data_IF_414856746133
#
_entry.id   IF_414856746133
#
_cell.length_a   1.000
_cell.length_b   1.000
_cell.length_c   1.000
_cell.angle_alpha   90.00
_cell.angle_beta   90.00
_cell.angle_gamma   90.00
#
_symmetry.space_group_name_H-M   'P 1'
#
loop_
_entity.id
_entity.type
_entity.pdbx_description
1 polymer ?
#
# COMPACT_ATOMS: atom_id res chain seq x y z
N UNK A 1 -22.75 -6.57 28.30
CA UNK A 1 -21.73 -5.49 27.49
C UNK A 1 -21.52 -6.06 26.21
N UNK A 2 -21.29 -7.43 26.07
CA UNK A 2 -21.54 -8.11 24.72
C UNK A 2 -22.74 -7.50 23.73
N UNK A 3 -23.42 -7.35 25.07
CA UNK A 3 -24.94 -6.91 24.54
C UNK A 3 -25.02 -5.80 23.87
N UNK A 4 -24.69 -5.09 24.17
CA UNK A 4 -23.88 -3.33 23.34
C UNK A 4 -23.57 -3.82 22.06
N UNK A 5 -22.74 -4.34 21.64
CA UNK A 5 -21.66 -4.60 20.29
C UNK A 5 -22.78 -5.50 19.55
N UNK A 6 -23.65 -6.51 20.31
CA UNK A 6 -24.24 -7.59 19.75
C UNK A 6 -25.61 -5.95 19.14
N UNK A 7 -26.16 -5.32 19.93
CA UNK A 7 -26.94 -4.40 19.02
C UNK A 7 -26.59 -3.58 18.41
N UNK A 8 -24.95 -2.76 18.70
CA UNK A 8 -24.67 -1.94 17.11
C UNK A 8 -24.43 -3.07 16.20
N UNK A 9 -23.94 -3.92 15.94
CA UNK A 9 -23.89 -4.70 15.36
C UNK A 9 -25.03 -5.30 14.49
N UNK A 10 -26.27 -5.65 14.92
CA UNK A 10 -27.77 -6.05 14.85
C UNK A 10 -27.70 -4.59 13.82
N UNK A 11 -27.35 -3.55 14.66
CA UNK A 11 -28.16 -2.16 13.70
C UNK A 11 -27.85 -2.46 12.57
N UNK A 12 -26.40 -1.92 12.75
CA UNK A 12 -25.81 -1.83 11.07
C UNK A 12 -25.94 -2.60 10.24
N UNK A 13 -25.65 -4.19 10.46
CA UNK A 13 -26.06 -5.25 9.60
C UNK A 13 -27.93 -4.54 9.10
N UNK A 14 -28.81 -4.15 9.24
CA UNK A 14 -29.42 -4.05 8.79
C UNK A 14 -29.61 -2.65 8.15
N UNK A 15 -28.87 -1.04 8.36
CA UNK A 15 -28.44 -0.45 7.53
C UNK A 15 -28.16 -0.34 6.23
N UNK A 16 -26.64 -1.48 6.67
CA UNK A 16 -25.66 -1.33 5.45
C UNK A 16 -26.39 -2.83 4.20
N UNK A 17 -27.45 -3.27 4.80
CA UNK A 17 -28.19 -3.80 3.82
C UNK A 17 -28.33 -4.26 2.38
N UNK A 18 -28.14 -3.15 1.53
CA UNK A 18 -27.63 -2.30 0.76
C UNK A 18 -26.74 -1.68 0.35
N UNK A 19 -25.67 -1.83 1.03
CA UNK A 19 -24.47 -1.25 0.73
C UNK A 19 -23.30 -1.61 -0.14
N UNK A 20 -22.62 -1.26 -1.16
CA UNK A 20 -21.75 -2.08 -2.10
C UNK A 20 -21.04 -3.25 -1.59
N UNK A 21 -20.47 -3.83 -2.48
CA UNK A 21 -19.57 -4.75 -1.85
C UNK A 21 -18.34 -4.84 -1.20
N UNK A 22 -17.98 -3.59 -1.70
CA UNK A 22 -16.46 -2.71 -1.10
C UNK A 22 -16.99 -2.15 0.05
N UNK A 23 -17.82 -1.78 0.65
CA UNK A 23 -18.04 -1.15 1.76
C UNK A 23 -19.20 -2.08 2.47
N UNK A 24 -19.70 -3.28 2.61
CA UNK A 24 -19.99 -4.37 2.93
C UNK A 24 -20.12 -4.51 4.36
N UNK A 25 -21.18 -5.60 4.96
CA UNK A 25 -20.98 -6.06 6.45
C UNK A 25 -19.98 -6.96 7.02
N UNK A 26 -19.33 -7.49 5.89
CA UNK A 26 -17.90 -8.00 5.98
C UNK A 26 -16.87 -6.94 5.98
N UNK A 27 -16.92 -5.89 5.96
CA UNK A 27 -16.09 -4.97 5.88
C UNK A 27 -15.83 -4.37 7.41
N UNK A 28 -16.83 -3.97 7.75
CA UNK A 28 -16.59 -3.34 8.78
C UNK A 28 -17.12 -4.17 10.02
N UNK A 29 -17.09 -5.44 9.70
CA UNK A 29 -16.49 -6.49 10.95
C UNK A 29 -15.38 -6.22 10.74
N UNK A 30 -14.46 -6.89 9.91
CA UNK A 30 -13.27 -6.82 9.75
C UNK A 30 -12.22 -5.60 9.93
N UNK A 31 -12.55 -4.57 10.15
CA UNK A 31 -12.10 -3.17 10.76
C UNK A 31 -12.41 -2.84 12.04
N UNK A 32 -13.85 -3.51 12.92
CA UNK A 32 -14.09 -4.00 13.80
C UNK A 32 -13.35 -4.89 14.90
N UNK A 33 -12.92 -5.76 14.59
CA UNK A 33 -12.03 -6.69 15.01
C UNK A 33 -10.65 -6.38 15.07
N UNK A 34 -10.53 -5.86 14.02
CA UNK A 34 -8.98 -5.17 13.64
C UNK A 34 -8.47 -3.96 14.64
N UNK A 35 -9.81 -2.70 14.58
CA UNK A 35 -9.58 -1.58 15.90
C UNK A 35 -9.75 -2.05 17.14
N UNK A 36 -10.45 -3.16 17.29
CA UNK A 36 -9.97 -3.73 18.56
C UNK A 36 -9.03 -4.31 19.29
N UNK A 37 -8.61 -5.13 18.32
CA UNK A 37 -7.15 -5.70 18.27
C UNK A 37 -6.08 -4.32 18.68
N UNK A 38 -6.00 -3.25 18.01
CA UNK A 38 -5.19 -2.25 17.59
C UNK A 38 -5.01 -1.24 19.05
N UNK A 39 -6.46 -1.13 19.30
CA UNK A 39 -6.74 -0.31 20.83
C UNK A 39 -6.09 -1.03 22.15
N UNK A 40 -6.44 -2.59 21.75
CA UNK A 40 -5.84 -2.91 23.41
C UNK A 40 -4.09 -3.02 23.46
N UNK A 41 -3.89 -3.38 22.18
CA UNK A 41 -2.41 -3.04 22.10
C UNK A 41 -1.17 -1.46 22.20
N UNK A 42 -1.93 -0.68 22.57
CA UNK A 42 -1.99 0.37 23.06
C UNK A 42 -2.65 1.23 24.02
N UNK A 43 -3.29 0.16 24.73
CA UNK A 43 -3.68 0.20 26.31
C UNK A 43 -5.04 1.35 26.23
N UNK A 44 -5.53 1.20 25.07
CA UNK A 44 -7.12 1.48 24.85
C UNK A 44 -8.20 0.63 24.71
N UNK A 45 -9.24 0.88 25.18
CA UNK A 45 -10.38 0.63 25.86
C UNK A 45 -10.88 -0.44 24.21
N UNK A 46 -10.86 -1.79 24.01
CA UNK A 46 -11.37 -2.50 22.76
C UNK A 46 -12.51 -2.34 22.13
N UNK A 47 -13.63 -2.00 23.52
CA UNK A 47 -14.92 -2.15 23.44
C UNK A 47 -15.56 -0.79 22.80
N UNK A 48 -14.72 0.47 23.11
CA UNK A 48 -15.18 1.42 22.31
C UNK A 48 -14.47 1.62 20.84
N UNK A 49 -13.04 1.17 20.67
CA UNK A 49 -13.28 0.94 19.18
C UNK A 49 -13.61 0.76 18.57
N UNK A 50 -14.00 -1.20 19.06
CA UNK A 50 -14.88 -1.49 17.95
C UNK A 50 -16.46 -1.19 17.80
N UNK A 51 -16.89 -0.23 18.85
CA UNK A 51 -18.14 0.53 18.35
C UNK A 51 -18.10 1.52 17.83
N UNK A 52 -16.77 2.10 17.95
CA UNK A 52 -16.55 3.58 16.62
C UNK A 52 -16.10 3.10 15.07
N UNK A 53 -15.67 1.94 15.18
CA UNK A 53 -15.73 0.86 14.10
C UNK A 53 -16.50 0.54 13.24
N UNK A 54 -17.83 0.23 13.91
CA UNK A 54 -18.86 -0.50 13.37
C UNK A 54 -19.80 1.09 12.89
N UNK A 55 -19.23 1.97 13.04
CA UNK A 55 -19.92 3.64 12.68
C UNK A 55 -19.45 3.93 12.24
N UNK A 56 -17.97 3.95 12.05
CA UNK A 56 -17.34 4.81 10.67
C UNK A 56 -17.78 5.08 9.80
N UNK A 57 -18.21 4.36 8.59
CA UNK A 57 -18.76 4.47 7.40
C UNK A 57 -19.90 4.48 7.13
N UNK A 58 -20.89 5.55 8.39
CA UNK A 58 -22.18 5.70 8.28
C UNK A 58 -22.66 7.01 7.03
N UNK A 59 -21.32 7.29 6.82
CA UNK A 59 -21.79 8.33 6.08
C UNK A 59 -22.19 7.71 4.43
N UNK A 60 -21.95 6.81 4.20
CA UNK A 60 -22.18 5.80 3.40
C UNK A 60 -23.48 5.26 3.17
N UNK A 61 -24.33 4.97 4.06
CA UNK A 61 -25.40 4.77 4.46
C UNK A 61 -26.26 6.32 4.06
N UNK A 62 -26.00 6.99 4.51
CA UNK A 62 -26.52 8.43 4.17
C UNK A 62 -26.54 8.98 2.63
N UNK A 63 -25.33 8.75 2.17
CA UNK A 63 -25.09 9.17 0.95
C UNK A 63 -26.09 8.01 0.02
N UNK A 64 -26.45 6.75 0.51
CA UNK A 64 -27.46 6.24 -0.12
C UNK A 64 -28.69 6.81 -0.33
N UNK A 65 -29.21 6.97 1.43
CA UNK A 65 -30.36 7.65 1.72
C UNK A 65 -30.56 9.15 0.83
N UNK A 66 -29.48 9.80 0.36
CA UNK A 66 -29.39 11.04 -0.45
C UNK A 66 -29.13 11.19 -1.58
N UNK A 67 -29.41 10.53 -2.35
CA UNK A 67 -29.33 10.44 -4.19
C UNK A 67 -27.86 9.89 -4.23
N UNK A 68 -26.80 9.22 -3.50
CA UNK A 68 -25.60 9.16 -3.15
C UNK A 68 -24.62 10.41 -3.85
N UNK A 69 -25.32 11.87 -2.66
CA UNK A 69 -24.76 13.00 -2.76
C UNK A 69 -23.54 12.18 -1.90
N UNK A 70 -21.88 12.84 -2.61
CA UNK A 70 -20.85 12.99 -1.41
C UNK A 70 -21.36 13.64 0.12
N UNK A 71 -21.39 12.36 0.86
CA UNK A 71 -21.05 13.10 2.52
C UNK A 71 -19.83 12.85 3.30
N UNK A 72 -19.86 13.87 3.77
CA UNK A 72 -18.12 13.86 5.03
C UNK A 72 -18.16 12.80 5.99
N UNK A 73 -17.39 11.81 6.72
CA UNK A 73 -17.52 11.42 7.57
C UNK A 73 -17.85 12.10 9.11
N UNK A 74 -17.51 13.48 9.32
CA UNK A 74 -17.89 14.46 9.82
C UNK A 74 -19.32 14.91 9.79
N UNK A 75 -19.71 14.93 8.50
CA UNK A 75 -21.22 15.39 8.50
C UNK A 75 -22.62 14.35 8.66
N UNK A 76 -21.79 12.83 9.05
CA UNK A 76 -22.38 11.87 9.43
C UNK A 76 -23.25 11.53 10.86
N UNK A 77 -22.11 12.58 11.46
CA UNK A 77 -22.40 12.73 12.96
C UNK A 77 -23.88 12.92 13.47
N UNK A 78 -24.84 12.90 13.12
CA UNK A 78 -26.39 12.88 13.74
C UNK A 78 -26.50 11.10 13.55
N UNK A 79 -26.37 10.87 12.35
CA UNK A 79 -26.93 9.36 12.28
C UNK A 79 -26.11 8.19 13.13
N UNK A 80 -24.65 8.93 13.51
CA UNK A 80 -23.99 8.02 14.30
C UNK A 80 -24.87 8.11 15.66
N UNK A 81 -24.76 9.40 16.15
CA UNK A 81 -25.67 9.31 17.36
C UNK A 81 -26.70 8.89 17.47
N UNK A 82 -27.68 8.97 16.88
CA UNK A 82 -29.25 7.96 16.14
C UNK A 82 -28.66 6.60 16.69
N UNK A 83 -27.46 5.78 15.81
CA UNK A 83 -27.81 4.47 16.58
C UNK A 83 -26.55 4.20 17.95
N UNK A 84 -25.68 4.94 17.77
CA UNK A 84 -25.34 5.00 19.35
C UNK A 84 -26.25 4.99 20.73
N UNK A 85 -27.27 6.02 20.59
CA UNK A 85 -28.44 5.84 21.59
C UNK A 85 -29.23 5.28 21.67
N UNK A 86 -29.85 5.05 20.21
CA UNK A 86 -30.94 3.52 20.10
C UNK A 86 -30.06 2.35 20.60
N UNK A 87 -28.83 1.89 20.32
CA UNK A 87 -28.30 0.76 21.31
C UNK A 87 -28.10 1.00 22.37
N UNK A 88 -28.32 2.20 23.39
CA UNK A 88 -27.45 2.33 24.45
C UNK A 88 -26.11 2.10 24.76
N UNK A 89 -25.29 2.77 24.05
CA UNK A 89 -23.95 2.96 24.30
C UNK A 89 -23.80 4.02 25.19
N UNK A 90 -23.35 3.82 26.10
CA UNK A 90 -22.82 4.95 26.94
C UNK A 90 -22.40 6.31 26.59
N UNK A 91 -23.01 7.21 27.46
CA UNK A 91 -22.68 8.86 26.52
C UNK A 91 -21.23 9.15 26.88
N UNK A 92 -20.77 8.70 27.73
CA UNK A 92 -19.15 9.09 28.28
C UNK A 92 -18.12 8.51 26.87
N UNK A 93 -18.77 7.36 25.99
CA UNK A 93 -18.00 6.85 24.56
C UNK A 93 -18.05 7.41 23.77
N UNK A 94 -19.50 8.63 23.42
CA UNK A 94 -19.66 9.22 22.12
C UNK A 94 -18.33 9.96 21.65
N UNK A 95 -17.88 10.89 22.77
CA UNK A 95 -16.86 11.88 22.05
C UNK A 95 -15.74 10.73 21.76
N UNK A 96 -15.31 9.89 21.98
CA UNK A 96 -14.25 9.18 21.56
C UNK A 96 -14.55 8.47 20.24
N UNK A 97 -15.86 7.79 20.07
CA UNK A 97 -16.48 7.43 18.65
C UNK A 97 -16.37 8.54 17.97
N UNK A 98 -17.19 9.56 17.97
CA UNK A 98 -17.68 10.31 16.91
C UNK A 98 -15.59 10.86 16.57
N UNK A 99 -14.71 11.12 17.29
CA UNK A 99 -13.48 11.77 17.31
C UNK A 99 -13.05 10.68 15.86
N UNK A 100 -13.09 9.35 15.89
CA UNK A 100 -13.00 8.50 15.51
C UNK A 100 -13.51 8.24 14.32
N UNK A 101 -14.87 8.92 13.98
CA UNK A 101 -15.02 8.85 13.05
C UNK A 101 -15.15 10.41 12.26
N UNK A 102 -14.96 11.08 12.76
CA UNK A 102 -14.02 12.39 11.69
C UNK A 102 -12.88 12.02 11.28
N UNK A 103 -11.85 11.13 12.14
CA UNK A 103 -10.33 10.81 11.55
C UNK A 103 -10.14 9.93 10.37
N UNK A 104 -11.69 8.44 10.27
CA UNK A 104 -11.38 7.98 9.32
C UNK A 104 -11.79 8.74 7.92
N UNK A 105 -11.06 8.57 7.06
CA UNK A 105 -11.37 9.74 5.94
C UNK A 105 -10.09 10.73 5.65
N UNK A 106 -9.22 10.75 6.31
CA UNK A 106 -8.00 12.13 6.42
C UNK A 106 -6.83 10.86 5.89
N UNK A 107 -5.82 11.50 5.36
CA UNK A 107 -4.60 10.94 5.23
C UNK A 107 -3.45 12.12 4.55
N UNK A 108 -2.28 11.73 4.98
CA UNK A 108 -1.34 13.04 5.40
C UNK A 108 -0.67 12.86 3.73
N UNK A 109 -0.58 12.51 3.02
CA UNK A 109 -0.68 12.88 1.11
C UNK A 109 -1.62 13.23 0.72
N UNK A 110 -2.89 14.08 1.71
CA UNK A 110 -3.96 14.52 1.24
C UNK A 110 -3.51 15.87 1.84
N UNK A 111 -2.48 16.52 2.38
CA UNK A 111 -1.94 17.91 2.56
C UNK A 111 -2.52 18.43 4.04
N UNK A 112 -3.38 17.00 4.89
CA UNK A 112 -3.34 16.92 6.23
C UNK A 112 -3.01 16.69 7.31
N UNK A 113 -2.78 17.61 8.39
CA UNK A 113 -2.36 16.73 9.93
C UNK A 113 -2.76 15.81 10.45
N UNK A 114 -2.25 14.69 10.69
CA UNK A 114 -2.94 13.59 11.47
C UNK A 114 -3.05 13.94 12.72
N UNK A 115 -4.21 14.04 13.32
CA UNK A 115 -4.22 14.46 15.13
C UNK A 115 -4.33 13.03 15.64
N UNK A 116 -3.26 11.96 16.20
CA UNK A 116 -3.54 10.97 16.46
C UNK A 116 -3.83 10.96 18.27
N UNK A 117 -4.01 12.02 18.54
CA UNK A 117 -4.03 12.33 20.44
C UNK A 117 -5.07 11.69 21.25
N UNK A 118 -5.81 11.02 20.10
CA UNK A 118 -6.90 10.12 20.66
C UNK A 118 -6.87 8.48 20.19
N UNK A 119 -6.30 7.62 21.34
CA UNK A 119 -5.88 5.88 20.82
C UNK A 119 -6.53 5.62 20.02
N UNK A 120 -8.50 5.60 20.50
CA UNK A 120 -9.50 5.19 20.06
C UNK A 120 -9.26 5.42 18.30
N UNK A 121 -9.32 6.57 18.39
CA UNK A 121 -9.51 7.47 17.05
C UNK A 121 -8.07 6.39 15.79
N UNK A 122 -6.94 6.96 16.26
CA UNK A 122 -6.06 6.04 16.01
C UNK A 122 -6.45 5.00 15.41
N UNK A 123 -6.39 3.86 16.43
CA UNK A 123 -6.52 2.57 16.20
C UNK A 123 -7.85 1.95 15.10
N UNK A 124 -8.60 3.09 15.17
CA UNK A 124 -10.18 2.62 13.70
C UNK A 124 -9.39 3.50 12.52
N UNK A 125 -8.70 4.74 12.58
CA UNK A 125 -8.20 5.48 11.54
C UNK A 125 -7.15 4.24 10.88
N UNK A 126 -6.57 3.63 11.63
CA UNK A 126 -5.09 2.76 11.37
C UNK A 126 -6.06 0.88 10.89
N UNK A 127 -7.11 0.86 11.73
CA UNK A 127 -7.69 -0.24 11.00
C UNK A 127 -8.50 -0.25 9.89
N UNK A 128 -9.56 0.87 9.85
CA UNK A 128 -9.79 0.58 8.06
C UNK A 128 -8.91 0.94 6.88
N UNK A 129 -7.58 1.63 6.98
CA UNK A 129 -6.72 1.60 6.45
C UNK A 129 -6.32 0.59 5.78
N UNK A 130 -5.46 -0.42 6.86
CA UNK A 130 -5.57 -1.80 6.88
C UNK A 130 -6.14 -2.53 6.22
N UNK A 131 -7.25 -2.45 6.58
CA UNK A 131 -8.46 -3.03 5.29
C UNK A 131 -8.73 -2.63 4.22
N UNK A 132 -8.41 -1.68 3.60
CA UNK A 132 -8.12 -0.88 2.45
C UNK A 132 -6.59 -1.83 1.88
N UNK A 133 -5.73 -2.40 2.39
CA UNK A 133 -4.50 -2.66 2.09
C UNK A 133 -4.18 -4.35 2.31
N UNK A 134 -3.28 -5.14 1.23
CA UNK A 134 -3.07 -6.54 1.36
C UNK A 134 -4.42 -6.89 0.34
N UNK A 135 -3.91 -8.32 0.78
CA UNK A 135 -5.22 -9.37 -0.03
C UNK A 135 -6.64 -8.93 -0.29
N UNK A 136 -7.24 -8.82 0.60
CA UNK A 136 -8.43 -7.78 0.69
C UNK A 136 -8.58 -7.10 -0.12
N UNK A 137 -7.54 -5.75 0.33
CA UNK A 137 -7.63 -4.36 -0.03
C UNK A 137 -7.66 -4.08 -1.68
N UNK A 138 -6.89 -5.56 -2.44
CA UNK A 138 -6.51 -6.02 -3.64
C UNK A 138 -7.93 -6.12 -4.19
N UNK A 139 -8.93 -7.51 -3.92
CA UNK A 139 -10.58 -7.67 -4.30
C UNK A 139 -10.98 -6.83 -3.78
N UNK A 140 -10.94 -6.04 -3.34
CA UNK A 140 -11.98 -4.60 -3.17
C UNK A 140 -11.46 -3.66 -3.90
N UNK A 141 -10.38 -3.25 -3.97
CA UNK A 141 -10.49 -2.36 -5.29
C UNK A 141 -10.70 -2.67 -6.80
N UNK A 142 -10.34 -3.72 -6.74
CA UNK A 142 -11.16 -4.11 -8.04
C UNK A 142 -12.83 -4.72 -8.40
N UNK A 143 -13.03 -4.93 -7.45
CA UNK A 143 -14.81 -4.87 -7.30
C UNK A 143 -15.06 -3.83 -7.21
N UNK A 144 -14.76 -2.59 -6.45
CA UNK A 144 -15.08 -1.38 -6.43
C UNK A 144 -14.87 -0.85 -7.81
N UNK A 145 -13.57 -0.79 -8.59
CA UNK A 145 -13.59 -0.26 -9.75
C UNK A 145 -14.16 -0.58 -10.89
N UNK A 146 -14.51 -2.26 -10.77
CA UNK A 146 -15.67 -2.77 -12.02
C UNK A 146 -16.48 -1.91 -11.49
N UNK A 147 -17.32 -1.43 -10.29
CA UNK A 147 -18.74 -0.82 -10.24
C UNK A 147 -18.57 0.47 -10.94
N UNK A 148 -17.58 1.24 -10.91
CA UNK A 148 -17.37 2.14 -11.16
C UNK A 148 -16.91 2.21 -12.50
N UNK A 149 -16.79 0.97 -13.23
CA UNK A 149 -16.85 1.36 -14.65
C UNK A 149 -15.24 1.71 -14.92
N UNK A 150 -14.38 1.66 -14.00
CA UNK A 150 -12.45 2.08 -14.32
C UNK A 150 -12.03 1.05 -14.90
N UNK A 151 -11.26 1.48 -15.53
CA UNK A 151 -10.07 0.41 -16.82
C UNK A 151 -9.54 -0.20 -15.14
N UNK A 152 -8.92 -1.26 -15.49
CA UNK A 152 -8.00 -2.25 -14.65
C UNK A 152 -7.01 -1.60 -14.72
N UNK A 153 -6.59 -0.99 -15.88
CA UNK A 153 -5.12 -0.54 -15.85
C UNK A 153 -4.67 0.46 -17.40
N UNK A 154 -4.05 1.92 -16.99
CA UNK A 154 -4.08 2.48 -18.10
C UNK A 154 -2.54 2.96 -18.41
N UNK A 155 -1.69 2.22 -19.07
CA UNK A 155 -0.35 2.65 -19.18
C UNK A 155 -0.03 4.15 -19.78
N UNK A 156 -0.98 4.42 -20.47
CA UNK A 156 -0.88 5.41 -21.34
C UNK A 156 -0.92 6.99 -20.10
N UNK A 157 -1.50 6.80 -19.17
CA UNK A 157 -1.59 7.79 -17.76
C UNK A 157 -1.29 7.85 -17.00
N UNK A 158 0.47 8.57 -16.68
CA UNK A 158 1.24 8.80 -15.29
C UNK A 158 0.17 8.75 -14.16
N UNK A 159 0.47 8.10 -13.93
CA UNK A 159 0.56 8.09 -11.86
C UNK A 159 0.36 9.40 -11.01
N UNK A 160 -0.81 9.44 -10.37
CA UNK A 160 -0.20 10.93 -9.81
C UNK A 160 0.38 10.98 -8.19
N UNK A 161 1.22 12.54 -8.56
CA UNK A 161 1.68 12.10 -7.13
C UNK A 161 1.21 12.45 -5.88
N UNK A 162 -0.18 13.55 -6.06
CA UNK A 162 -0.84 13.43 -4.66
C UNK A 162 -2.58 12.87 -5.37
N UNK A 163 -2.95 12.20 -4.36
CA UNK A 163 -4.21 11.50 -4.28
C UNK A 163 -4.90 12.28 -3.81
N UNK A 164 -6.18 12.36 -4.71
CA UNK A 164 -7.74 13.15 -4.47
C UNK A 164 -8.83 11.23 -5.11
N UNK A 165 -9.38 11.71 -3.59
CA UNK A 165 -10.70 11.16 -3.89
C UNK A 165 -11.37 10.62 -5.13
N UNK A 166 -11.66 9.90 -5.35
CA UNK A 166 -12.47 9.58 -6.83
C UNK A 166 -11.94 10.08 -7.91
N UNK A 167 -10.46 10.36 -8.30
CA UNK A 167 -9.54 10.59 -9.48
C UNK A 167 -8.56 9.69 -9.60
N UNK A 168 -8.38 8.63 -10.11
CA UNK A 168 -7.93 7.78 -10.44
C UNK A 168 -7.74 7.77 -12.05
N UNK A 169 -6.87 6.94 -12.92
CA UNK A 169 -6.54 6.46 -13.78
C UNK A 169 -7.51 5.55 -14.09
N UNK A 170 -7.32 4.04 -12.83
CA UNK A 170 -7.13 2.87 -13.08
C UNK A 170 -7.47 2.20 -11.88
N UNK A 171 -7.84 1.13 -12.22
CA UNK A 171 -7.65 0.28 -10.56
C UNK A 171 -5.81 -0.06 -10.11
N UNK A 172 -5.21 0.48 -11.19
CA UNK A 172 -4.28 -0.70 -10.92
C UNK A 172 -3.44 1.00 -10.45
N UNK A 173 -4.12 2.10 -10.87
CA UNK A 173 -3.05 3.27 -10.35
C UNK A 173 -3.78 3.37 -8.85
N UNK A 174 -4.78 2.86 -8.71
CA UNK A 174 -5.23 3.64 -7.33
C UNK A 174 -4.54 3.06 -6.37
N UNK A 175 -4.01 1.16 -6.73
CA UNK A 175 -2.91 0.80 -5.32
C UNK A 175 -1.79 1.48 -5.30
N UNK A 176 -0.82 2.30 -6.71
CA UNK A 176 -0.02 3.37 -5.87
C UNK A 176 -0.48 4.52 -5.44
N UNK A 177 -1.51 5.09 -5.77
CA UNK A 177 -1.40 6.52 -5.80
C UNK A 177 -2.28 6.84 -4.60
N UNK A 178 -2.81 5.37 -3.93
CA UNK A 178 -3.40 5.16 -2.60
C UNK A 178 -2.55 4.27 -1.73
N UNK A 179 -3.51 3.19 -2.10
CA UNK A 179 -3.23 2.08 -1.21
C UNK A 179 -1.80 1.69 -0.69
N UNK A 180 -0.61 1.40 -1.52
CA UNK A 180 0.88 1.25 -1.21
C UNK A 180 1.25 2.33 -0.10
N UNK A 181 0.61 4.03 -0.43
CA UNK A 181 1.08 4.95 0.43
C UNK A 181 0.62 4.95 1.81
N UNK A 182 -1.00 4.14 2.28
CA UNK A 182 -1.46 3.96 3.53
C UNK A 182 -0.49 3.55 4.43
N UNK A 183 0.85 2.69 4.28
CA UNK A 183 1.83 2.19 5.31
C UNK A 183 2.54 3.05 5.81
N UNK A 184 2.52 4.84 5.59
CA UNK A 184 3.29 5.62 5.69
C UNK A 184 2.23 6.53 6.65
N UNK A 185 0.65 6.60 6.74
CA UNK A 185 -0.38 6.88 7.87
C UNK A 185 -0.37 6.36 8.34
N UNK A 186 -0.55 5.26 8.82
CA UNK A 186 -0.14 4.60 10.41
C UNK A 186 0.34 5.05 11.43
N UNK A 187 -0.75 5.61 12.25
CA UNK A 187 -0.93 6.30 13.66
C UNK A 187 -0.64 5.51 14.84
N UNK A 188 -0.54 4.00 14.73
CA UNK A 188 -0.02 3.29 15.96
C UNK A 188 0.83 2.45 15.48
N UNK A 189 2.04 2.14 16.44
CA UNK A 189 3.15 1.26 16.30
C UNK A 189 2.85 -0.15 15.83
N UNK A 190 1.89 -0.92 16.59
CA UNK A 190 1.37 -2.30 15.30
C UNK A 190 0.95 -2.47 14.30
N UNK A 191 -0.20 -1.05 13.82
CA UNK A 191 -0.20 -1.17 12.41
C UNK A 191 0.21 -0.55 11.64
N UNK A 192 1.65 0.04 12.07
CA UNK A 192 2.77 0.68 10.98
C UNK A 192 3.58 -1.33 10.56
N UNK A 193 3.52 -1.94 11.35
CA UNK A 193 4.31 -3.69 11.11
C UNK A 193 3.27 -4.26 10.57
N UNK A 194 1.56 -4.33 11.02
CA UNK A 194 0.79 -4.61 9.91
C UNK A 194 0.94 -4.16 8.62
N UNK A 195 0.93 -2.78 8.36
CA UNK A 195 1.12 -2.11 7.02
C UNK A 195 2.29 -2.33 6.45
N UNK A 196 3.51 -2.99 6.90
CA UNK A 196 4.39 -3.22 5.66
C UNK A 196 4.10 -4.42 5.42
N UNK A 197 3.60 -5.42 6.01
CA UNK A 197 3.29 -6.78 5.32
C UNK A 197 3.02 -6.87 4.30
N UNK A 198 1.35 -5.45 4.21
CA UNK A 198 -0.09 -5.71 3.70
C UNK A 198 0.49 -4.81 2.37
N UNK A 199 1.16 -3.91 2.46
CA UNK A 199 2.25 -3.16 1.51
C UNK A 199 2.88 -3.48 0.57
N UNK A 200 4.30 -4.46 1.49
CA UNK A 200 4.75 -5.53 0.63
C UNK A 200 3.75 -6.66 -0.58
N UNK A 201 2.19 -6.89 -0.13
CA UNK A 201 1.72 -7.83 -0.82
C UNK A 201 0.99 -6.74 -1.55
N UNK A 202 0.75 -5.81 -2.00
CA UNK A 202 0.10 -4.59 -2.89
C UNK A 202 1.79 -4.68 -4.04
N UNK A 203 2.36 -4.16 -3.28
CA UNK A 203 3.78 -3.97 -4.17
C UNK A 203 3.99 -5.47 -5.00
N UNK A 204 3.90 -6.29 -4.45
CA UNK A 204 3.85 -7.46 -5.95
C UNK A 204 3.41 -8.19 -6.45
N UNK A 205 1.81 -7.67 -6.54
CA UNK A 205 0.55 -7.81 -6.88
C UNK A 205 0.71 -6.94 -8.48
N UNK A 206 0.67 -5.47 -8.23
CA UNK A 206 0.91 -4.89 -8.49
C UNK A 206 2.41 -4.66 -9.94
N UNK A 207 3.21 -5.46 -9.24
CA UNK A 207 4.58 -5.59 -10.21
C UNK A 207 4.22 -6.91 -11.10
N UNK A 208 3.35 -7.97 -10.58
CA UNK A 208 3.20 -8.93 -11.14
C UNK A 208 2.47 -8.60 -12.60
N UNK A 209 0.93 -8.23 -12.20
CA UNK A 209 0.10 -7.67 -12.49
C UNK A 209 0.38 -6.80 -14.17
N UNK A 210 1.31 -6.01 -13.73
CA UNK A 210 1.89 -5.13 -15.12
C UNK A 210 3.12 -6.49 -16.06
N UNK A 211 3.69 -7.04 -14.98
CA UNK A 211 4.30 -8.11 -16.07
C UNK A 211 3.34 -8.65 -16.94
N UNK A 212 2.63 -9.29 -16.69
CA UNK A 212 1.30 -10.13 -17.05
C UNK A 212 0.57 -8.76 -18.24
N UNK A 213 0.48 -8.01 -17.44
CA UNK A 213 -0.37 -7.09 -18.97
C UNK A 213 0.65 -6.98 -20.14
N UNK A 214 2.19 -6.35 -19.89
CA UNK A 214 2.92 -6.07 -20.81
C UNK A 214 3.36 -7.15 -22.13
N UNK A 215 3.07 -8.44 -21.04
CA UNK A 215 3.45 -9.80 -22.04
C UNK A 215 2.87 -10.85 -22.63
N UNK A 216 2.09 -9.98 -24.07
CA UNK A 216 1.60 -11.01 -24.82
C UNK A 216 2.86 -11.43 -25.84
N UNK A 217 3.73 -11.77 -24.85
CA UNK A 217 5.06 -12.67 -25.81
C UNK A 217 5.72 -13.50 -24.77
N UNK A 218 6.46 -14.35 -25.32
CA UNK A 218 6.71 -16.18 -24.37
C UNK A 218 8.20 -15.35 -23.70
N UNK A 219 8.11 -15.85 -22.51
CA UNK A 219 8.90 -15.86 -21.50
C UNK A 219 10.32 -15.66 -21.97
N UNK A 220 10.97 -14.73 -21.21
CA UNK A 220 12.78 -14.76 -20.61
C UNK A 220 12.53 -14.57 -18.77
N UNK A 221 13.62 -14.59 -18.07
CA UNK A 221 13.01 -14.83 -16.58
C UNK A 221 13.24 -13.48 -16.30
N UNK A 222 12.24 -12.63 -16.78
CA UNK A 222 12.58 -11.12 -16.23
C UNK A 222 12.62 -11.43 -14.26
N UNK A 223 13.77 -10.73 -14.01
CA UNK A 223 13.34 -9.95 -12.77
C UNK A 223 12.96 -8.50 -12.66
N UNK A 224 11.42 -8.18 -13.02
CA UNK A 224 11.36 -7.03 -12.98
C UNK A 224 11.36 -5.86 -11.60
N UNK A 225 12.35 -4.91 -11.60
CA UNK A 225 12.64 -4.05 -10.40
C UNK A 225 11.37 -3.03 -10.94
N UNK A 226 10.69 -2.84 -10.05
CA UNK A 226 9.58 -1.77 -10.31
C UNK A 226 10.03 -0.66 -9.71
N UNK A 227 10.77 0.15 -9.84
CA UNK A 227 10.94 1.58 -9.48
C UNK A 227 10.73 2.96 -8.64
N UNK A 228 9.34 2.27 -8.64
CA UNK A 228 7.46 3.23 -8.53
C UNK A 228 7.29 2.20 -6.99
N UNK A 229 7.08 1.23 -7.23
CA UNK A 229 7.37 0.29 -5.51
C UNK A 229 8.00 -0.27 -5.14
N UNK A 230 9.15 -0.04 -5.33
CA UNK A 230 10.64 -0.72 -4.71
C UNK A 230 10.90 -2.10 -4.78
N UNK A 231 9.80 -2.70 -5.50
CA UNK A 231 10.02 -4.26 -5.19
C UNK A 231 10.37 -4.38 -6.57
N UNK A 232 10.89 -5.94 -6.26
CA UNK A 232 11.35 -6.83 -7.25
C UNK A 232 11.03 -7.99 -7.33
N UNK A 233 10.30 -8.22 -8.65
CA UNK A 233 9.86 -9.39 -8.62
C UNK A 233 10.52 -10.54 -9.57
N UNK A 234 10.80 -11.59 -9.11
CA UNK A 234 10.84 -12.82 -9.80
C UNK A 234 10.52 -13.83 -10.32
N UNK A 235 10.31 -14.05 -11.66
CA UNK A 235 9.77 -15.18 -11.96
C UNK A 235 11.09 -16.07 -12.51
N UNK A 236 10.71 -17.56 -12.12
CA UNK A 236 11.13 -18.58 -12.32
C UNK A 236 11.54 -19.03 -13.87
N UNK A 237 12.82 -19.35 -14.58
CA UNK A 237 12.77 -20.02 -15.55
C UNK A 237 12.21 -21.40 -15.37
N UNK A 238 11.71 -21.68 -16.41
CA UNK A 238 11.34 -22.88 -17.10
C UNK A 238 12.20 -23.01 -18.68
N UNK A 239 13.68 -23.22 -17.73
CA UNK A 239 14.73 -23.35 -18.83
C UNK A 239 16.05 -23.70 -18.72
N UNK A 240 16.67 -24.40 -19.47
CA UNK A 240 17.75 -25.19 -19.66
C UNK A 240 19.41 -24.59 -18.46
N UNK A 241 19.95 -25.68 -17.71
CA UNK A 241 20.92 -25.14 -16.66
C UNK A 241 22.32 -24.15 -17.45
N UNK A 242 22.10 -23.93 -18.46
CA UNK A 242 23.51 -23.02 -19.44
C UNK A 242 22.88 -21.52 -19.31
N UNK A 243 21.53 -21.13 -18.69
CA UNK A 243 21.34 -19.78 -18.75
C UNK A 243 21.33 -19.44 -17.51
N UNK A 244 21.45 -17.65 -17.81
CA UNK A 244 21.06 -17.39 -15.81
C UNK A 244 19.97 -17.42 -15.35
N UNK A 245 20.20 -18.05 -14.21
CA UNK A 245 18.91 -18.55 -13.51
C UNK A 245 17.66 -16.67 -13.26
N UNK A 246 18.57 -16.28 -13.13
CA UNK A 246 17.87 -14.65 -12.61
C UNK A 246 18.62 -13.26 -13.17
N UNK A 247 18.24 -12.67 -14.17
CA UNK A 247 19.06 -10.98 -14.23
C UNK A 247 17.82 -10.35 -13.97
N UNK A 248 18.71 -9.65 -13.07
CA UNK A 248 18.39 -8.30 -12.16
C UNK A 248 18.73 -7.42 -12.78
N UNK A 249 17.80 -6.14 -13.39
CA UNK A 249 18.22 -5.12 -13.76
C UNK A 249 17.91 -3.83 -12.44
N UNK A 250 18.72 -3.29 -13.14
CA UNK A 250 18.58 -1.67 -11.84
C UNK A 250 18.67 -0.14 -13.04
N UNK A 251 17.94 0.90 -12.44
CA UNK A 251 18.03 2.06 -13.03
C UNK A 251 18.22 3.14 -11.67
N UNK A 252 19.27 3.65 -11.61
CA UNK A 252 19.34 4.06 -10.22
C UNK A 252 20.76 5.45 -10.51
N UNK A 253 21.17 6.23 -9.63
CA UNK A 253 22.45 6.86 -9.51
C UNK A 253 23.68 5.84 -9.21
N UNK A 254 24.41 5.92 -10.04
CA UNK A 254 25.60 4.72 -9.33
C UNK A 254 27.02 6.36 -8.82
N UNK A 255 27.87 5.33 -8.28
CA UNK A 255 28.89 6.52 -7.71
C UNK A 255 30.01 5.44 -7.70
N UNK A 256 31.17 5.58 -9.21
CA UNK A 256 32.77 5.08 -8.83
C UNK A 256 33.36 5.63 -8.79
N UNK A 257 34.52 5.05 -7.84
CA UNK A 257 35.84 5.25 -7.30
C UNK A 257 36.88 4.23 -8.26
N UNK A 258 37.73 4.75 -8.62
CA UNK A 258 39.17 4.07 -9.36
C UNK A 258 40.36 4.25 -8.02
N UNK A 259 41.13 3.16 -8.49
CA UNK A 259 42.02 3.39 -7.44
C UNK A 259 43.60 3.84 -8.28
N UNK A 260 44.84 3.98 -8.13
CA UNK A 260 45.88 4.73 -8.71
C UNK A 260 46.16 4.25 -10.51
N UNK A 261 45.71 2.36 -10.43
CA UNK A 261 45.85 2.04 -11.29
C UNK A 261 44.54 1.98 -12.69
N UNK A 262 43.71 2.62 -12.01
CA UNK A 262 42.33 2.64 -13.32
C UNK A 262 41.49 1.28 -12.62
N UNK A 263 41.59 0.82 -11.65
CA UNK A 263 40.66 -0.59 -11.52
C UNK A 263 39.52 -0.23 -10.70
N UNK A 264 38.09 -0.53 -10.75
CA UNK A 264 37.14 0.25 -10.02
C UNK A 264 37.41 -0.56 -8.74
N UNK A 265 37.07 0.42 -7.52
CA UNK A 265 38.13 0.48 -6.07
C UNK A 265 36.55 0.18 -4.87
N UNK A 266 35.72 0.67 -5.26
CA UNK A 266 34.69 0.94 -5.13
C UNK A 266 33.07 1.62 -5.71
N UNK A 267 31.98 0.65 -5.37
CA UNK A 267 30.54 0.79 -6.22
C UNK A 267 29.76 1.58 -4.94
N UNK A 268 28.91 2.53 -5.07
CA UNK A 268 27.96 2.83 -4.31
C UNK A 268 26.94 3.25 -5.25
N UNK A 269 26.09 2.40 -4.64
CA UNK A 269 24.54 2.41 -5.54
C UNK A 269 23.49 2.40 -4.53
N UNK A 270 23.69 3.62 -3.89
CA UNK A 270 22.52 4.37 -2.76
C UNK A 270 20.80 4.15 -3.03
N UNK A 271 20.72 3.99 -4.00
CA UNK A 271 19.42 3.81 -4.56
C UNK A 271 18.81 2.15 -5.02
N UNK A 272 19.89 1.09 -4.80
CA UNK A 272 20.14 0.10 -4.90
C UNK A 272 19.42 -0.90 -3.86
N UNK A 273 18.86 -1.62 -3.78
CA UNK A 273 18.02 -2.56 -2.88
C UNK A 273 19.12 -3.40 -1.72
N UNK A 274 19.33 -3.62 -0.68
CA UNK A 274 20.40 -3.81 0.40
C UNK A 274 21.16 -5.63 -0.25
N UNK A 275 20.03 -6.42 -0.83
CA UNK A 275 20.82 -7.43 -1.34
C UNK A 275 21.52 -7.47 -2.82
N UNK A 276 21.55 -6.70 -3.01
CA UNK A 276 22.63 -5.87 -4.08
C UNK A 276 24.39 -5.03 -3.75
N UNK A 277 24.02 -4.92 -2.00
CA UNK A 277 24.84 -4.36 -1.49
C UNK A 277 26.19 -5.38 -0.78
N UNK A 278 26.10 -6.69 -1.54
CA UNK A 278 27.01 -7.57 -1.05
C UNK A 278 27.65 -8.34 -1.76
N UNK A 279 28.82 -8.01 -1.63
CA UNK A 279 29.88 -8.93 -3.26
C UNK A 279 29.37 -8.71 -4.55
N UNK A 280 29.73 -7.40 -5.14
CA UNK A 280 29.64 -7.04 -6.42
C UNK A 280 30.65 -6.69 -7.47
N UNK A 281 31.43 -8.31 -8.08
CA UNK A 281 32.57 -7.59 -9.08
C UNK A 281 32.27 -7.24 -10.30
N UNK A 282 33.58 -6.24 -10.86
CA UNK A 282 32.88 -5.26 -11.87
C UNK A 282 33.82 -6.05 -12.92
N UNK A 283 33.61 -5.69 -13.92
CA UNK A 283 34.45 -5.95 -15.72
C UNK A 283 33.83 -5.10 -16.34
N UNK A 284 34.71 -4.04 -16.36
CA UNK A 284 34.59 -2.51 -17.70
C UNK A 284 35.02 -3.21 -18.77
N UNK A 285 33.83 -2.89 -19.67
CA UNK A 285 34.08 -3.24 -21.56
C UNK A 285 34.67 -2.28 -22.31
N UNK A 286 35.20 -0.57 -21.57
CA UNK A 286 35.81 0.11 -22.24
C UNK A 286 36.56 1.15 -21.26
N UNK A 287 37.52 2.41 -22.07
CA UNK A 287 38.60 2.00 -21.53
C UNK A 287 38.55 3.51 -20.53
N UNK A 288 39.09 3.20 -19.55
CA UNK A 288 39.86 4.28 -18.28
C UNK A 288 39.16 5.76 -18.41
N UNK A 289 38.07 5.79 -17.82
CA UNK A 289 38.05 7.50 -16.97
C UNK A 289 38.88 7.94 -15.79
N UNK A 290 39.03 9.04 -15.61
CA UNK A 290 39.61 9.81 -14.60
C UNK A 290 38.58 9.64 -13.68
N UNK A 291 39.64 9.68 -12.05
CA UNK A 291 39.42 9.16 -10.99
C UNK A 291 38.20 8.89 -10.16
N UNK A 292 37.06 9.86 -10.86
CA UNK A 292 35.70 9.72 -10.48
C UNK A 292 34.29 9.78 -11.33
N UNK A 293 33.27 8.58 -11.77
CA UNK A 293 32.38 8.76 -12.52
C UNK A 293 31.30 8.72 -11.26
N UNK A 294 30.00 9.47 -11.98
CA UNK A 294 28.83 9.72 -10.99
C UNK A 294 27.55 9.76 -11.98
N UNK A 295 26.81 9.38 -12.54
CA UNK A 295 25.92 8.93 -13.67
C UNK A 295 24.49 8.14 -12.95
N UNK A 296 23.85 8.35 -14.35
CA UNK A 296 22.54 7.23 -13.96
C UNK A 296 23.38 5.95 -14.91
N UNK A 297 23.38 5.05 -14.52
CA UNK A 297 23.24 3.70 -15.31
C UNK A 297 22.30 2.46 -15.11
N UNK A 298 22.23 2.04 -16.55
CA UNK A 298 21.68 0.64 -16.34
C UNK A 298 22.56 -0.87 -15.95
N UNK A 299 22.04 -1.27 -14.49
CA UNK A 299 22.79 -2.10 -14.32
C UNK A 299 21.91 -3.45 -14.64
N UNK A 300 22.98 -4.37 -14.85
CA UNK A 300 22.66 -6.07 -15.24
C UNK A 300 23.41 -7.03 -14.73
N UNK A 301 22.71 -7.66 -13.75
CA UNK A 301 23.25 -8.50 -12.59
C UNK A 301 22.85 -9.95 -13.38
N UNK A 302 24.00 -11.14 -13.45
CA UNK A 302 23.68 -12.05 -13.93
C UNK A 302 24.06 -13.32 -12.80
N UNK A 303 22.82 -13.62 -12.32
CA UNK A 303 23.24 -14.83 -10.87
C UNK A 303 22.74 -16.19 -11.74
N UNK A 304 24.23 -17.10 -11.41
CA UNK A 304 24.26 -18.08 -11.99
C UNK A 304 24.66 -19.30 -10.48
N UNK A 305 23.67 -20.10 -10.62
CA UNK A 305 23.82 -21.24 -9.64
C UNK A 305 25.41 -21.82 -9.35
N UNK A 306 26.10 -21.86 -8.42
CA UNK A 306 27.36 -22.10 -7.74
C UNK A 306 28.29 -21.00 -8.01
N UNK A 307 28.07 -19.92 -9.15
CA UNK A 307 29.21 -19.13 -9.71
C UNK A 307 29.07 -17.74 -8.77
N UNK A 308 29.93 -17.06 -8.86
CA UNK A 308 30.09 -15.56 -8.41
C UNK A 308 29.79 -14.81 -9.19
N UNK A 309 28.58 -13.92 -8.80
CA UNK A 309 27.92 -12.46 -9.62
C UNK A 309 29.03 -12.02 -10.18
N UNK A 310 27.95 -12.13 -11.98
CA UNK A 310 28.89 -10.78 -12.85
C UNK A 310 27.46 -9.50 -12.76
N UNK A 311 28.84 -8.33 -12.50
CA UNK A 311 27.89 -7.33 -12.74
C UNK A 311 28.62 -6.70 -14.32
N UNK A 312 27.27 -6.70 -15.56
CA UNK A 312 28.12 -5.47 -16.49
C UNK A 312 27.08 -4.86 -16.19
N UNK A 313 28.00 -3.36 -16.69
CA UNK A 313 27.46 -2.20 -16.75
C UNK A 313 27.99 -1.55 -18.15
N UNK A 314 26.61 -1.46 -18.21
CA UNK A 314 26.38 -0.49 -19.53
C UNK A 314 26.49 1.07 -19.38
N UNK A 315 27.64 1.95 -19.26
CA UNK A 315 28.20 3.19 -19.11
C UNK A 315 27.55 4.29 -20.45
N UNK A 316 26.57 4.35 -20.27
CA UNK A 316 26.47 5.32 -21.06
C UNK A 316 26.56 6.88 -20.78
N UNK A 317 27.44 7.29 -21.59
CA UNK A 317 27.84 8.63 -21.69
C UNK A 317 27.31 9.84 -22.03
N UNK A 318 26.56 10.66 -22.02
CA UNK A 318 25.76 12.25 -22.45
C UNK A 318 27.06 12.46 -23.10
#
# INVERSE_FOLDING_TARGET
>A
MNAILDRVRARVAVDFATADSAHDLGHVERVAALAGELAARTGADPRIARVAAYVHDYHRVEEARQNRRPIRPEDARAAVLDVLEGCGVPHDWHASILRAVELTGRYRFADEELDGGCAIAAAVHDADNLDAMGAIGIGRAFAYGGLLGEPLWDPATALKDVYREGETSSVLAHLYEKLVRLEQDMLTEPARRMAADRALLLRRFAAGFRSEWDSGQPACSRVLWDPRTRYLSVAEPRGDADEPLVRVSFRGRISLTFDEQGQPAAVHLPDAPDLLATDVRIALSQERPHHHIEGTADIELHLRKNHPVALQLHLWSR
#
